data_IF_960937307717
#
_entry.id   IF_960937307717
#
_cell.length_a   1.000
_cell.length_b   1.000
_cell.length_c   1.000
_cell.angle_alpha   90.00
_cell.angle_beta   90.00
_cell.angle_gamma   90.00
#
_symmetry.space_group_name_H-M   'P 1'
#
loop_
_entity.id
_entity.type
_entity.pdbx_description
1 polymer ?
#
# COMPACT_ATOMS: atom_id res chain seq x y z
N UNK A 1 -19.91 -6.04 24.18
CA UNK A 1 -18.53 -5.26 23.54
C UNK A 1 -19.60 -5.02 22.23
N UNK A 2 -19.56 -3.12 22.16
CA UNK A 2 -20.46 -2.36 21.28
C UNK A 2 -20.02 -2.74 19.67
N UNK A 3 -20.49 -3.47 18.59
CA UNK A 3 -19.96 -3.04 17.95
C UNK A 3 -19.38 -1.92 16.84
N UNK A 4 -18.70 -1.39 16.55
CA UNK A 4 -18.55 0.41 16.06
C UNK A 4 -19.37 0.37 14.99
N UNK A 5 -20.39 1.47 15.03
CA UNK A 5 -20.67 1.45 14.08
C UNK A 5 -19.91 2.56 13.08
N UNK A 6 -19.69 2.04 12.18
CA UNK A 6 -19.07 2.64 11.15
C UNK A 6 -20.14 3.14 10.14
N UNK A 7 -19.81 4.38 9.78
CA UNK A 7 -20.74 5.28 8.61
C UNK A 7 -20.44 5.00 7.02
N UNK A 8 -21.12 4.60 6.10
CA UNK A 8 -20.96 4.03 5.01
C UNK A 8 -19.97 4.84 4.39
N UNK A 9 -19.45 6.14 4.31
CA UNK A 9 -18.53 7.18 3.89
C UNK A 9 -17.01 6.32 4.42
N UNK A 10 -17.23 6.05 6.12
CA UNK A 10 -15.89 5.75 6.49
C UNK A 10 -15.50 4.09 6.09
N UNK A 11 -16.59 3.54 5.69
CA UNK A 11 -16.42 2.00 5.32
C UNK A 11 -15.95 2.08 4.06
N UNK A 12 -16.45 2.93 3.30
CA UNK A 12 -15.84 3.24 1.44
C UNK A 12 -14.25 3.98 1.53
N UNK A 13 -14.06 4.90 2.79
CA UNK A 13 -12.69 5.33 2.75
C UNK A 13 -11.43 4.54 3.35
N UNK A 14 -12.18 3.37 4.11
CA UNK A 14 -11.50 2.28 4.84
C UNK A 14 -11.04 1.03 3.47
N UNK A 15 -12.39 0.61 3.10
CA UNK A 15 -12.04 -0.14 1.92
C UNK A 15 -11.00 0.46 0.42
N UNK A 16 -11.07 1.59 0.18
CA UNK A 16 -10.27 2.57 -0.86
C UNK A 16 -8.74 1.78 -0.02
N UNK A 17 -8.38 2.20 0.85
CA UNK A 17 -7.08 2.25 1.61
C UNK A 17 -6.77 1.03 1.63
N UNK A 18 -7.31 0.30 2.27
CA UNK A 18 -7.20 -1.67 2.30
C UNK A 18 -6.59 -2.00 1.18
N UNK A 19 -7.49 -1.84 -0.12
CA UNK A 19 -7.05 -2.10 -1.36
C UNK A 19 -5.12 -1.95 -1.73
N UNK A 20 -5.07 -0.67 -1.40
CA UNK A 20 -3.72 -0.29 -1.81
C UNK A 20 -2.48 -1.28 -1.41
N UNK A 21 -2.09 -1.26 -2.67
CA UNK A 21 -0.40 -2.61 -2.69
C UNK A 21 0.27 -1.94 -2.28
N UNK A 22 0.80 -1.24 -1.17
CA UNK A 22 2.23 -0.71 -0.64
C UNK A 22 3.58 -1.12 -1.37
N UNK A 23 3.16 -2.58 -1.51
CA UNK A 23 4.43 -3.09 -2.28
C UNK A 23 3.99 -2.46 -3.67
N UNK A 24 3.60 -2.74 -4.86
CA UNK A 24 3.67 -2.30 -5.86
C UNK A 24 3.60 -1.07 -6.12
N UNK A 25 3.03 0.51 -4.95
CA UNK A 25 3.66 1.67 -4.77
C UNK A 25 4.98 1.98 -4.45
N UNK A 26 5.52 1.31 -3.95
CA UNK A 26 7.18 1.40 -3.52
C UNK A 26 7.81 1.02 -4.91
N UNK A 27 7.83 0.04 -5.67
CA UNK A 27 7.86 -0.49 -7.02
C UNK A 27 8.10 0.59 -7.78
N UNK A 28 6.87 1.15 -7.85
CA UNK A 28 6.58 2.42 -8.43
C UNK A 28 7.12 3.35 -8.25
N UNK A 29 7.77 4.06 -7.31
CA UNK A 29 8.20 5.47 -6.56
C UNK A 29 9.79 5.01 -7.16
N UNK A 30 10.47 3.54 -6.63
CA UNK A 30 11.64 3.29 -6.57
C UNK A 30 12.44 3.25 -8.37
N UNK A 31 10.78 2.53 -8.77
CA UNK A 31 11.08 2.90 -11.19
C UNK A 31 11.51 4.11 -11.31
N UNK A 32 10.34 4.37 -11.42
CA UNK A 32 9.92 5.95 -11.62
C UNK A 32 10.71 7.04 -11.30
N UNK A 33 10.66 6.89 -10.01
CA UNK A 33 11.79 7.92 -9.04
C UNK A 33 13.53 7.90 -9.55
N UNK A 34 13.55 6.71 -9.76
CA UNK A 34 14.78 6.53 -10.29
C UNK A 34 15.70 6.46 -11.69
N UNK A 35 14.27 6.58 -12.74
CA UNK A 35 14.21 6.21 -13.90
C UNK A 35 14.14 8.06 -14.49
N UNK A 36 13.19 8.75 -13.71
CA UNK A 36 13.64 10.58 -13.64
C UNK A 36 14.72 10.97 -12.97
N UNK A 37 14.61 10.64 -12.01
CA UNK A 37 16.44 10.92 -11.68
C UNK A 37 17.71 11.20 -12.22
N UNK A 38 17.99 9.47 -13.05
CA UNK A 38 18.64 9.23 -14.22
C UNK A 38 19.02 9.99 -14.67
N UNK A 39 17.63 10.56 -15.69
CA UNK A 39 17.98 11.43 -16.63
C UNK A 39 18.20 12.71 -16.43
N UNK A 40 17.45 13.55 -14.81
CA UNK A 40 17.82 14.78 -13.64
C UNK A 40 19.28 14.52 -14.26
N UNK A 41 19.84 13.77 -13.46
CA UNK A 41 21.38 13.73 -13.26
C UNK A 41 22.34 13.74 -14.89
N UNK A 42 21.48 13.03 -15.56
CA UNK A 42 21.99 13.21 -17.12
C UNK A 42 22.07 14.77 -17.83
N UNK A 43 21.35 15.27 -17.30
CA UNK A 43 21.28 17.12 -17.88
C UNK A 43 21.98 17.38 -16.92
N UNK A 44 22.13 17.55 -15.59
CA UNK A 44 22.95 17.94 -14.87
C UNK A 44 23.87 17.54 -14.53
N UNK A 45 24.76 16.44 -15.14
CA UNK A 45 25.96 15.71 -15.03
C UNK A 45 27.15 16.15 -15.06
N UNK A 46 27.66 17.20 -15.68
CA UNK A 46 28.90 17.87 -15.46
C UNK A 46 28.77 18.60 -14.47
N UNK A 47 28.11 19.14 -13.48
CA UNK A 47 28.57 19.73 -12.23
C UNK A 47 28.09 18.40 -11.10
N UNK A 48 27.27 17.48 -11.49
CA UNK A 48 27.28 16.26 -9.98
C UNK A 48 27.87 15.39 -10.21
N UNK A 49 28.17 14.34 -11.37
CA UNK A 49 28.27 13.21 -11.88
C UNK A 49 30.15 13.25 -11.92
N UNK A 50 30.42 14.93 -13.03
CA UNK A 50 31.68 14.66 -12.57
C UNK A 50 32.95 14.87 -11.40
N UNK A 51 32.82 15.81 -10.78
CA UNK A 51 32.92 16.14 -9.61
C UNK A 51 32.99 14.59 -8.63
N UNK A 52 31.95 13.90 -8.57
CA UNK A 52 31.99 12.75 -7.97
C UNK A 52 32.63 11.48 -8.61
N UNK A 53 32.69 11.30 -9.70
CA UNK A 53 33.39 10.67 -10.53
C UNK A 53 34.97 10.64 -10.23
N UNK A 54 35.04 12.00 -10.58
CA UNK A 54 36.63 12.44 -10.41
C UNK A 54 37.15 11.99 -8.54
N UNK A 55 36.34 12.29 -7.83
CA UNK A 55 36.71 12.05 -6.49
C UNK A 55 36.46 10.07 -6.02
N UNK A 56 35.88 9.38 -7.07
CA UNK A 56 35.73 8.38 -6.15
C UNK A 56 36.12 7.15 -7.27
N UNK A 57 37.24 7.95 -8.26
CA UNK A 57 37.84 6.61 -9.45
C UNK A 57 36.35 5.84 -9.89
N UNK A 58 35.14 6.10 -9.64
CA UNK A 58 34.33 5.20 -10.66
C UNK A 58 33.81 5.86 -11.98
N UNK A 59 33.23 5.17 -12.67
CA UNK A 59 32.86 5.60 -14.41
C UNK A 59 31.51 6.16 -14.06
N UNK A 60 30.91 7.95 -14.73
CA UNK A 60 30.04 8.02 -14.58
C UNK A 60 28.72 7.71 -14.52
N UNK A 61 28.54 6.82 -15.34
CA UNK A 61 27.43 6.32 -15.59
C UNK A 61 26.47 5.43 -14.51
N UNK A 62 27.86 4.29 -13.87
CA UNK A 62 28.11 4.11 -12.55
C UNK A 62 27.33 5.02 -10.99
N UNK A 63 27.85 6.07 -10.97
CA UNK A 63 27.89 6.55 -10.62
C UNK A 63 26.86 7.33 -10.63
N UNK A 64 25.89 8.01 -11.64
CA UNK A 64 24.71 8.39 -11.55
C UNK A 64 23.43 7.01 -11.27
N UNK A 65 23.91 5.50 -11.28
CA UNK A 65 22.85 4.70 -11.29
C UNK A 65 22.77 4.93 -9.82
N UNK A 66 23.84 4.46 -9.25
CA UNK A 66 23.91 4.63 -7.52
C UNK A 66 23.04 5.96 -7.16
N UNK A 67 23.63 6.86 -7.55
CA UNK A 67 23.26 7.96 -6.68
C UNK A 67 21.79 8.38 -7.43
N UNK A 68 21.14 8.01 -8.35
CA UNK A 68 19.61 7.98 -8.89
C UNK A 68 18.65 6.94 -7.91
N UNK A 69 19.01 5.53 -8.26
CA UNK A 69 18.61 4.18 -7.47
C UNK A 69 19.18 4.55 -6.29
N UNK A 70 20.04 4.41 -5.63
CA UNK A 70 20.30 4.99 -4.13
C UNK A 70 19.46 5.62 -3.69
N UNK A 71 19.10 6.82 -3.80
CA UNK A 71 18.09 7.81 -3.61
C UNK A 71 16.85 7.53 -3.47
N UNK A 72 16.22 7.30 -4.84
CA UNK A 72 14.80 6.47 -5.00
C UNK A 72 14.48 5.34 -4.18
N UNK A 73 15.75 4.53 -4.11
CA UNK A 73 15.49 3.46 -2.68
C UNK A 73 15.04 3.86 -1.57
N UNK A 74 15.80 4.59 -1.22
CA UNK A 74 15.90 5.78 0.27
C UNK A 74 13.88 6.44 0.55
N UNK A 75 14.01 6.90 -0.58
CA UNK A 75 12.42 7.33 -0.93
C UNK A 75 11.49 6.20 -0.73
N UNK A 76 11.62 5.42 -1.71
CA UNK A 76 10.85 4.13 -1.50
C UNK A 76 10.20 3.53 -0.37
N UNK A 77 11.90 3.73 0.63
CA UNK A 77 11.43 2.61 2.22
C UNK A 77 10.83 3.61 3.03
N UNK A 78 11.32 5.10 3.03
CA UNK A 78 10.24 5.96 4.04
C UNK A 78 9.04 6.30 3.25
N UNK A 79 8.60 5.98 2.40
CA UNK A 79 7.07 5.85 1.26
C UNK A 79 6.02 4.68 2.28
N UNK A 80 6.62 3.38 2.47
CA UNK A 80 6.45 2.36 2.65
C UNK A 80 6.27 2.21 3.99
N UNK A 81 7.30 3.00 5.10
CA UNK A 81 7.95 2.67 6.19
C UNK A 81 6.41 3.58 7.08
N UNK A 82 6.42 4.68 6.27
CA UNK A 82 4.81 5.60 6.42
C UNK A 82 3.47 5.32 6.29
N UNK A 83 3.58 4.73 4.71
CA UNK A 83 1.79 4.07 4.19
C UNK A 83 1.53 2.71 5.18
N UNK A 84 2.60 1.96 5.19
CA UNK A 84 2.52 0.78 5.26
C UNK A 84 1.74 0.29 6.74
N UNK A 85 2.09 0.83 7.81
CA UNK A 85 1.23 0.66 9.18
C UNK A 85 -0.13 0.71 9.05
N UNK A 86 -0.18 2.62 8.04
CA UNK A 86 -2.11 2.67 8.01
C UNK A 86 -2.83 1.76 6.98
N UNK A 87 -2.07 1.05 6.36
CA UNK A 87 -2.79 0.27 5.18
C UNK A 87 -3.17 -1.08 5.66
N UNK A 88 -2.00 -1.38 6.78
CA UNK A 88 -2.35 -2.63 7.25
C UNK A 88 -3.50 -2.95 8.35
N UNK A 89 -3.46 -1.69 9.42
CA UNK A 89 -4.58 -1.26 9.87
C UNK A 89 -6.09 -1.44 9.26
N UNK A 90 -5.96 -0.41 8.22
CA UNK A 90 -7.13 -0.45 7.41
C UNK A 90 -7.55 -1.62 6.76
N UNK A 91 -7.03 -2.75 6.67
CA UNK A 91 -6.68 -4.09 6.10
C UNK A 91 -7.38 -4.81 7.17
N UNK A 92 -6.78 -4.68 8.47
CA UNK A 92 -7.49 -5.44 9.65
C UNK A 92 -9.01 -4.82 10.29
N UNK A 93 -9.35 -3.36 10.14
CA UNK A 93 -10.69 -3.10 10.20
C UNK A 93 -11.76 -3.52 8.81
N UNK A 94 -11.00 -3.76 7.90
CA UNK A 94 -11.86 -3.96 7.06
C UNK A 94 -12.44 -5.31 6.48
N UNK A 95 -11.71 -6.38 7.35
CA UNK A 95 -11.55 -7.83 7.83
C UNK A 95 -12.50 -8.01 8.61
N UNK A 96 -12.22 -7.03 10.00
CA UNK A 96 -13.49 -7.23 10.76
C UNK A 96 -14.72 -6.71 11.23
N UNK A 97 -14.92 -5.96 9.51
CA UNK A 97 -16.46 -5.85 9.38
C UNK A 97 -16.81 -6.55 8.43
N UNK A 98 -16.23 -7.22 7.49
CA UNK A 98 -16.66 -8.71 6.65
C UNK A 98 -16.85 -9.49 7.24
N UNK A 99 -16.37 -9.88 8.85
CA UNK A 99 -16.52 -11.18 9.18
C UNK A 99 -17.77 -10.47 10.45
N UNK A 100 -18.13 -9.41 10.61
CA UNK A 100 -19.44 -9.16 11.25
C UNK A 100 -20.37 -9.38 10.66
N UNK A 101 -20.42 -8.88 9.14
CA UNK A 101 -21.71 -8.61 8.99
C UNK A 101 -21.93 -10.10 7.83
N UNK A 102 -20.65 -11.36 7.87
CA UNK A 102 -21.17 -12.70 7.14
C UNK A 102 -21.78 -13.38 8.43
N UNK A 103 -21.31 -13.21 9.95
CA UNK A 103 -21.79 -13.61 11.19
C UNK A 103 -23.18 -13.03 10.84
N UNK A 104 -23.90 -11.99 10.92
CA UNK A 104 -25.11 -11.32 10.93
C UNK A 104 -26.08 -12.37 9.54
N UNK A 105 -25.77 -12.48 8.54
CA UNK A 105 -26.05 -12.86 7.75
C UNK A 105 -26.30 -14.64 7.65
N UNK A 106 -24.92 -15.20 8.93
CA UNK A 106 -25.55 -16.55 8.59
C UNK A 106 -26.20 -16.70 10.33
N UNK A 107 -26.67 -15.69 10.99
CA UNK A 107 -27.87 -15.92 12.18
C UNK A 107 -29.21 -15.68 11.33
N UNK A 108 -29.29 -15.06 10.56
CA UNK A 108 -30.66 -14.46 9.67
C UNK A 108 -31.08 -15.88 8.57
N UNK A 109 -29.79 -16.44 8.08
CA UNK A 109 -29.98 -17.45 7.04
C UNK A 109 -30.48 -18.78 8.41
N UNK A 110 -30.21 -18.97 9.37
CA UNK A 110 -30.31 -20.37 10.20
C UNK A 110 -31.17 -19.93 10.68
N UNK A 111 -31.74 -18.94 11.22
CA UNK A 111 -33.57 -18.15 11.86
C UNK A 111 -34.17 -18.75 11.15
N UNK A 112 -33.68 -18.19 9.33
CA UNK A 112 -35.24 -18.87 8.31
C UNK A 112 -34.90 -20.30 8.10
N UNK A 113 -34.08 -20.86 8.08
CA UNK A 113 -34.04 -22.74 7.96
C UNK A 113 -34.78 -23.09 8.96
N UNK A 114 -34.45 -22.52 10.18
CA UNK A 114 -35.26 -23.05 11.51
C UNK A 114 -36.78 -22.94 11.47
N UNK A 115 -37.48 -21.26 10.90
CA UNK A 115 -38.89 -21.16 10.85
C UNK A 115 -39.57 -21.67 10.06
N UNK A 116 -38.70 -22.35 8.73
CA UNK A 116 -39.10 -23.31 7.71
C UNK A 116 -39.10 -24.17 8.05
N UNK A 117 -39.08 -24.97 8.66
CA UNK A 117 -38.63 -26.64 9.44
C UNK A 117 -39.77 -26.51 10.39
N UNK A 118 -40.02 -25.52 10.93
CA UNK A 118 -41.11 -25.66 12.14
C UNK A 118 -42.58 -25.18 11.38
N UNK A 119 -42.65 -24.24 10.48
CA UNK A 119 -43.83 -25.25 9.04
C UNK A 119 -43.81 -26.00 8.40
N UNK A 120 -42.83 -27.23 8.32
CA UNK A 120 -43.07 -28.16 7.73
C UNK A 120 -43.53 -29.33 8.66
N UNK A 121 -43.63 -28.91 10.06
CA UNK A 121 -43.73 -30.21 10.94
C UNK A 121 -45.40 -29.93 11.47
N UNK A 122 -45.68 -28.94 11.24
CA UNK A 122 -46.90 -28.47 11.45
C UNK A 122 -48.08 -28.86 10.26
#
# INVERSE_FOLDING_TARGET
MEEPVYTIEQQARLAKTARRRVGSEATLVFAAGGSLLFVLLFVLGPFVLVPAAGLTGIGLTTIGLLIAFGTSAFLALIHVRRLGPKVRRAQELDSEIKYSFARRQKTERDAKIAELRAKKDQ
#
